data_IF_059440053798
#
_entry.id   IF_059440053798
#
_cell.length_a   1.000
_cell.length_b   1.000
_cell.length_c   1.000
_cell.angle_alpha   90.00
_cell.angle_beta   90.00
_cell.angle_gamma   90.00
#
_symmetry.space_group_name_H-M   'P 1'
#
loop_
_entity.id
_entity.type
_entity.pdbx_description
1 polymer ?
#
# COMPACT_ATOMS: atom_id res chain seq x y z
N UNK A 1 -18.29 -11.91 -12.11
CA UNK A 1 -17.35 -10.45 -11.62
C UNK A 1 -16.92 -10.68 -9.97
N UNK A 2 -16.34 -11.75 -10.09
CA UNK A 2 -16.25 -11.69 -8.21
C UNK A 2 -15.77 -10.50 -7.14
N UNK A 3 -16.02 -9.80 -6.81
CA UNK A 3 -15.87 -9.08 -5.93
C UNK A 3 -14.71 -9.11 -4.90
N UNK A 4 -13.80 -8.80 -5.35
CA UNK A 4 -12.50 -8.98 -4.58
C UNK A 4 -12.59 -8.27 -3.07
N UNK A 5 -12.90 -9.65 -2.07
CA UNK A 5 -13.37 -9.46 -0.87
C UNK A 5 -12.35 -8.93 0.18
N UNK A 6 -12.25 -7.24 -0.27
CA UNK A 6 -11.11 -6.69 0.77
C UNK A 6 -11.99 -6.54 2.11
N UNK A 7 -11.64 -5.99 3.40
CA UNK A 7 -12.39 -6.31 4.55
C UNK A 7 -13.40 -5.97 4.79
N UNK A 8 -13.89 -4.87 4.39
CA UNK A 8 -15.35 -4.14 4.27
C UNK A 8 -16.54 -5.25 3.42
N UNK A 9 -16.23 -5.97 2.28
CA UNK A 9 -17.10 -6.88 1.49
C UNK A 9 -16.90 -7.97 2.78
N UNK A 10 -16.06 -8.21 3.40
CA UNK A 10 -16.27 -9.42 3.75
C UNK A 10 -17.15 -9.19 5.10
N UNK A 11 -16.60 -8.16 6.04
CA UNK A 11 -17.43 -7.91 7.09
C UNK A 11 -19.05 -7.61 6.44
N UNK A 12 -19.29 -7.28 5.43
CA UNK A 12 -20.82 -7.24 5.03
C UNK A 12 -21.58 -8.27 4.56
N UNK A 13 -20.81 -9.09 4.15
CA UNK A 13 -20.70 -10.56 3.86
C UNK A 13 -21.28 -11.26 5.03
N UNK A 14 -20.62 -11.37 6.17
CA UNK A 14 -20.98 -12.08 7.60
C UNK A 14 -21.86 -11.64 7.98
N UNK A 15 -21.99 -9.85 7.94
CA UNK A 15 -23.46 -9.13 8.20
C UNK A 15 -24.93 -9.92 8.16
N UNK A 16 -24.63 -10.07 6.32
CA UNK A 16 -25.51 -10.40 6.04
C UNK A 16 -26.19 -12.08 6.18
N UNK A 17 -25.12 -12.80 6.37
CA UNK A 17 -25.05 -13.94 6.45
C UNK A 17 -25.54 -13.90 8.04
N UNK A 18 -26.05 -12.89 8.69
CA UNK A 18 -26.42 -12.80 10.39
C UNK A 18 -25.50 -13.57 11.45
N UNK A 19 -24.21 -13.50 10.79
CA UNK A 19 -23.15 -13.97 11.89
C UNK A 19 -22.77 -13.27 13.36
N UNK A 20 -23.23 -11.77 12.76
CA UNK A 20 -23.14 -10.63 13.79
C UNK A 20 -24.29 -9.69 13.64
N UNK A 21 -24.30 -8.87 14.73
CA UNK A 21 -25.25 -7.67 14.38
C UNK A 21 -24.51 -5.96 14.94
N UNK A 22 -24.47 -5.33 14.14
CA UNK A 22 -24.03 -4.12 14.30
C UNK A 22 -24.67 -3.45 15.83
N UNK A 23 -25.34 -3.68 16.27
CA UNK A 23 -26.44 -2.91 17.08
C UNK A 23 -25.79 -2.31 18.43
N UNK A 24 -24.61 -3.22 18.23
CA UNK A 24 -23.75 -2.72 20.42
C UNK A 24 -22.66 -2.03 19.74
N UNK A 25 -22.64 -1.30 18.74
CA UNK A 25 -20.94 -0.84 18.10
C UNK A 25 -20.97 -0.09 19.03
N UNK A 26 -20.05 0.26 20.03
CA UNK A 26 -19.49 1.76 20.34
C UNK A 26 -18.69 2.30 19.99
N UNK A 27 -17.85 2.11 19.07
CA UNK A 27 -16.77 2.50 17.80
C UNK A 27 -16.81 1.92 16.83
N UNK A 28 -16.76 3.21 16.06
CA UNK A 28 -16.23 2.84 14.44
C UNK A 28 -15.06 3.18 13.72
N UNK A 29 -14.21 2.49 13.22
CA UNK A 29 -13.08 2.99 12.91
C UNK A 29 -12.45 3.06 11.16
N UNK A 30 -12.78 4.21 10.63
CA UNK A 30 -11.96 4.04 9.23
C UNK A 30 -11.07 4.86 9.13
N UNK A 31 -10.27 3.79 8.44
CA UNK A 31 -8.53 3.78 8.08
C UNK A 31 -8.58 3.74 6.97
N UNK A 32 -6.92 4.48 6.13
CA UNK A 32 -7.03 4.95 4.95
C UNK A 32 -8.45 5.27 3.73
N UNK A 33 -9.11 6.44 4.45
CA UNK A 33 -10.73 6.41 4.06
C UNK A 33 -10.50 7.01 2.67
N UNK A 34 -9.81 7.83 2.12
CA UNK A 34 -9.61 8.40 0.76
C UNK A 34 -9.37 6.75 0.07
N UNK A 35 -8.55 6.23 0.56
CA UNK A 35 -8.25 4.73 -0.39
C UNK A 35 -9.49 4.05 -0.68
N UNK A 36 -9.95 3.40 0.33
CA UNK A 36 -11.60 3.11 0.37
C UNK A 36 -12.33 3.69 -0.57
N UNK A 37 -12.24 5.22 -0.90
CA UNK A 37 -13.16 5.50 -2.01
C UNK A 37 -12.43 5.27 -3.36
N UNK A 38 -11.13 5.43 -3.69
CA UNK A 38 -10.87 4.62 -5.02
C UNK A 38 -10.73 3.16 -5.18
N UNK A 39 -11.01 2.56 -3.95
CA UNK A 39 -11.26 1.55 -4.55
C UNK A 39 -12.32 0.65 -4.61
N UNK A 40 -13.21 1.73 -4.87
CA UNK A 40 -14.70 1.86 -4.73
C UNK A 40 -15.77 1.39 -3.82
N UNK A 41 -15.13 1.18 -2.52
CA UNK A 41 -15.99 0.60 -1.21
C UNK A 41 -16.46 1.77 -0.65
N UNK A 42 -16.93 3.22 -1.66
CA UNK A 42 -17.67 4.22 -0.42
C UNK A 42 -19.62 3.61 -0.53
N UNK A 43 -19.87 2.63 -1.39
CA UNK A 43 -21.22 2.41 -1.23
C UNK A 43 -21.19 1.10 0.31
N UNK A 44 -20.13 0.48 0.61
CA UNK A 44 -19.96 -0.53 1.42
C UNK A 44 -19.68 0.22 2.66
N UNK A 45 -19.10 1.82 2.63
CA UNK A 45 -18.71 2.25 3.65
C UNK A 45 -20.11 2.80 4.58
N UNK A 46 -20.78 3.35 3.24
CA UNK A 46 -22.28 3.68 3.69
C UNK A 46 -23.28 3.01 3.94
N UNK A 47 -23.03 1.53 3.66
CA UNK A 47 -24.49 0.23 3.74
C UNK A 47 -23.98 0.38 5.43
N UNK A 48 -22.61 0.36 5.93
CA UNK A 48 -22.12 0.30 7.19
C UNK A 48 -22.72 1.30 8.37
N UNK A 49 -22.86 2.58 7.67
CA UNK A 49 -22.93 3.49 8.83
C UNK A 49 -24.13 3.57 8.70
N UNK A 50 -24.61 3.38 7.95
CA UNK A 50 -26.46 2.84 7.85
C UNK A 50 -26.96 1.96 8.88
N UNK A 51 -26.46 1.24 9.06
CA UNK A 51 -26.58 0.09 10.21
C UNK A 51 -26.28 -0.09 11.80
N UNK A 52 -24.92 1.14 11.62
CA UNK A 52 -24.93 1.28 13.49
C UNK A 52 -25.81 1.85 13.78
N UNK A 53 -25.51 2.16 15.53
CA UNK A 53 -26.50 2.83 16.40
C UNK A 53 -26.03 4.20 15.92
N UNK A 54 -26.99 5.07 16.39
CA UNK A 54 -26.68 6.96 15.99
C UNK A 54 -25.86 7.32 16.02
N UNK A 55 -24.88 8.21 15.65
CA UNK A 55 -23.62 9.16 15.90
C UNK A 55 -23.54 9.36 17.02
N UNK A 56 -24.56 9.72 17.83
CA UNK A 56 -24.48 10.37 19.16
C UNK A 56 -24.40 9.32 20.38
N UNK A 57 -24.34 8.29 20.20
CA UNK A 57 -24.07 7.45 20.49
C UNK A 57 -23.05 5.99 20.48
N UNK A 58 -22.16 6.71 19.28
CA UNK A 58 -20.75 5.91 19.30
C UNK A 58 -19.86 6.88 18.89
N UNK A 59 -18.64 6.45 18.96
CA UNK A 59 -17.68 6.93 18.58
C UNK A 59 -16.87 6.86 17.59
N UNK A 60 -16.80 7.98 16.32
CA UNK A 60 -16.62 7.51 15.16
C UNK A 60 -15.16 8.30 14.85
N UNK A 61 -14.24 7.36 14.43
CA UNK A 61 -12.74 7.79 13.54
C UNK A 61 -12.24 7.68 12.38
N UNK A 62 -11.95 8.50 11.57
CA UNK A 62 -11.73 8.04 10.10
C UNK A 62 -10.22 9.06 10.56
N UNK A 63 -9.45 7.94 9.71
CA UNK A 63 -7.96 8.48 9.43
C UNK A 63 -8.33 7.85 7.66
N UNK A 64 -7.23 9.36 6.96
CA UNK A 64 -6.75 9.62 5.82
C UNK A 64 -5.51 10.26 5.51
N UNK A 65 -4.84 9.96 4.74
CA UNK A 65 -3.82 10.97 4.32
C UNK A 65 -3.74 12.36 2.96
N UNK A 66 -5.32 12.18 2.66
CA UNK A 66 -5.63 13.24 2.06
C UNK A 66 -6.73 13.73 2.42
N UNK A 67 -7.21 15.00 2.54
CA UNK A 67 -8.79 15.22 2.98
C UNK A 67 -9.82 15.80 2.01
N UNK A 68 -10.23 15.06 0.80
CA UNK A 68 -11.22 14.92 -0.14
C UNK A 68 -12.19 15.43 0.03
N UNK A 69 -13.16 15.67 -1.07
CA UNK A 69 -14.40 16.52 -0.44
C UNK A 69 -15.30 15.14 0.04
N UNK A 70 -15.16 13.90 -0.72
CA UNK A 70 -15.89 13.05 -0.68
C UNK A 70 -15.43 12.41 1.02
N UNK A 71 -14.59 12.52 1.88
CA UNK A 71 -13.60 11.88 3.06
C UNK A 71 -13.79 13.30 3.77
N UNK A 72 -14.62 14.24 4.04
CA UNK A 72 -14.62 15.27 4.65
C UNK A 72 -16.34 15.29 4.30
N UNK A 73 -17.27 14.84 3.30
CA UNK A 73 -18.70 14.42 3.28
C UNK A 73 -18.67 13.32 3.85
N UNK A 74 -18.12 12.31 4.30
CA UNK A 74 -18.48 11.04 4.76
C UNK A 74 -18.03 11.68 6.71
N UNK A 75 -17.07 12.08 7.02
CA UNK A 75 -17.69 12.85 8.35
C UNK A 75 -18.44 13.71 8.64
N UNK A 76 -18.54 14.22 8.11
CA UNK A 76 -19.82 15.15 8.00
C UNK A 76 -21.33 15.12 8.52
N UNK A 77 -21.21 13.24 7.49
CA UNK A 77 -22.52 12.63 7.46
C UNK A 77 -22.74 12.15 8.42
N UNK A 78 -21.51 11.15 8.86
CA UNK A 78 -21.48 10.23 9.99
C UNK A 78 -21.26 10.34 11.05
N UNK A 79 -20.11 11.50 11.39
CA UNK A 79 -19.34 11.63 12.63
C UNK A 79 -20.60 12.89 13.57
N UNK A 80 -20.50 12.58 14.87
CA UNK A 80 -20.68 13.25 15.54
C UNK A 80 -19.93 14.87 16.19
N UNK A 81 -20.57 15.93 15.17
CA UNK A 81 -19.29 17.09 15.99
C UNK A 81 -17.84 16.64 15.28
N UNK A 82 -17.27 16.05 14.43
CA UNK A 82 -15.98 16.07 14.79
C UNK A 82 -14.78 16.83 14.71
N UNK A 83 -13.87 16.05 15.84
CA UNK A 83 -12.77 17.05 15.90
C UNK A 83 -11.85 17.05 14.55
N UNK A 84 -11.21 17.66 13.98
CA UNK A 84 -10.21 17.93 12.57
C UNK A 84 -8.83 18.30 13.24
N UNK A 85 -8.20 16.90 13.55
CA UNK A 85 -7.10 16.97 13.92
C UNK A 85 -5.97 16.78 12.48
N UNK A 86 -5.51 17.46 12.19
CA UNK A 86 -4.67 17.49 11.01
C UNK A 86 -2.85 17.70 11.89
N UNK A 87 -2.18 16.94 11.18
CA UNK A 87 -0.56 16.63 11.71
C UNK A 87 -0.24 17.39 10.52
N UNK A 88 0.16 18.52 10.30
CA UNK A 88 0.92 19.21 9.21
C UNK A 88 2.16 18.46 9.57
N UNK A 89 2.54 17.29 8.28
CA UNK A 89 3.89 16.62 8.58
C UNK A 89 5.07 18.00 7.97
N UNK A 90 5.11 18.43 9.13
CA UNK A 90 6.75 19.37 8.70
C UNK A 90 7.60 18.50 7.84
N UNK A 91 8.00 17.83 7.95
CA UNK A 91 8.87 16.64 7.07
C UNK A 91 7.75 15.52 6.42
N UNK A 92 7.95 15.76 4.92
CA UNK A 92 7.49 14.71 4.41
C UNK A 92 8.97 13.43 4.49
N UNK A 93 8.05 12.43 4.73
CA UNK A 93 9.37 11.37 5.03
C UNK A 93 10.32 10.89 4.02
N UNK A 94 10.11 11.97 2.74
CA UNK A 94 10.65 11.77 1.57
C UNK A 94 12.12 12.57 1.78
N UNK A 95 11.91 13.70 2.13
CA UNK A 95 13.14 14.49 2.69
C UNK A 95 14.59 13.51 3.01
N UNK A 96 14.47 12.31 3.75
CA UNK A 96 15.60 11.92 4.14
C UNK A 96 15.59 10.58 2.75
N UNK A 97 14.69 10.05 2.47
CA UNK A 97 15.18 9.42 1.47
C UNK A 97 16.06 9.94 -0.04
N UNK A 98 17.07 9.35 -0.08
CA UNK A 98 17.84 9.85 -1.45
C UNK A 98 16.83 9.23 -2.94
N UNK A 99 16.58 9.73 -4.02
CA UNK A 99 15.87 9.50 -4.74
C UNK A 99 16.45 9.53 -6.26
N UNK A 100 16.50 8.60 -7.01
CA UNK A 100 16.82 8.64 -8.47
C UNK A 100 15.75 8.13 -9.26
N UNK A 101 16.49 8.67 -10.53
CA UNK A 101 15.46 8.27 -11.53
C UNK A 101 16.55 8.01 -12.57
N UNK A 102 15.84 6.45 -13.70
CA UNK A 102 16.44 6.20 -14.59
C UNK A 102 15.28 6.14 -15.36
N UNK A 103 15.89 6.30 -16.69
CA UNK A 103 14.90 6.51 -18.08
C UNK A 103 15.08 5.21 -19.08
N UNK A 104 14.93 4.05 -18.60
CA UNK A 104 15.37 2.93 -19.78
C UNK A 104 14.05 2.72 -20.52
N UNK A 105 14.04 2.42 -21.51
CA UNK A 105 13.26 1.17 -22.80
C UNK A 105 12.59 0.47 -21.55
N UNK A 106 11.59 0.11 -21.93
CA UNK A 106 10.70 -0.87 -20.89
C UNK A 106 11.09 -2.44 -20.62
N UNK A 107 11.98 -2.70 -21.97
CA UNK A 107 13.01 -4.12 -22.28
C UNK A 107 14.01 -4.57 -21.64
N UNK A 108 14.53 -2.71 -20.77
CA UNK A 108 16.07 -2.49 -20.44
C UNK A 108 15.81 -2.34 -19.07
N UNK A 109 14.85 -2.16 -18.21
CA UNK A 109 14.04 -1.93 -16.96
C UNK A 109 14.74 -3.59 -16.08
N UNK A 110 14.64 -4.70 -16.56
CA UNK A 110 14.99 -6.14 -15.78
C UNK A 110 16.89 -6.15 -15.75
N UNK A 111 17.20 -5.53 -16.77
CA UNK A 111 18.80 -5.90 -17.00
C UNK A 111 19.31 -4.68 -15.54
N UNK A 112 18.61 -3.40 -15.61
CA UNK A 112 18.99 -2.54 -15.07
C UNK A 112 18.38 -3.26 -13.44
N UNK A 113 17.49 -3.87 -13.07
CA UNK A 113 17.08 -3.83 -11.94
C UNK A 113 18.48 -5.16 -11.35
N UNK A 114 18.49 -5.69 -12.12
CA UNK A 114 19.51 -7.03 -11.73
C UNK A 114 20.83 -6.38 -11.65
N UNK A 115 21.43 -5.54 -12.63
CA UNK A 115 22.73 -4.56 -12.10
C UNK A 115 22.44 -4.16 -10.59
N UNK A 116 21.44 -3.08 -10.52
CA UNK A 116 21.40 -2.45 -9.28
C UNK A 116 21.03 -3.04 -8.33
N UNK A 117 20.32 -4.14 -7.82
CA UNK A 117 20.35 -4.93 -6.40
C UNK A 117 21.45 -5.86 -6.51
N UNK A 118 22.66 -6.04 -7.50
CA UNK A 118 23.81 -6.88 -7.31
C UNK A 118 24.91 -5.81 -6.45
N UNK A 119 24.36 -4.79 -6.36
CA UNK A 119 25.36 -4.09 -5.73
C UNK A 119 25.21 -3.91 -3.92
N UNK A 120 26.54 -4.01 -3.89
CA UNK A 120 27.14 -4.31 -2.06
C UNK A 120 26.32 -3.82 -1.17
N UNK A 121 25.11 -2.84 -1.19
CA UNK A 121 25.02 -1.76 -0.45
C UNK A 121 22.97 -1.96 -0.53
N UNK A 122 23.01 -2.56 -1.20
CA UNK A 122 21.63 -3.35 -1.51
C UNK A 122 21.16 -4.74 -0.59
N UNK A 123 20.58 -4.64 0.29
CA UNK A 123 19.86 -5.31 1.47
C UNK A 123 18.48 -5.15 1.83
N UNK A 124 17.80 -6.49 1.67
CA UNK A 124 16.06 -6.07 1.69
C UNK A 124 15.33 -4.88 1.35
N UNK A 125 15.40 -4.93 -0.43
CA UNK A 125 14.70 -4.65 -1.58
C UNK A 125 13.44 -5.01 -1.46
N UNK A 126 12.60 -3.64 -1.88
CA UNK A 126 11.15 -3.54 -2.12
C UNK A 126 10.79 -3.41 -3.36
N UNK A 127 10.74 -3.93 -4.63
CA UNK A 127 10.28 -3.50 -5.69
C UNK A 127 8.83 -3.53 -6.14
N UNK A 128 8.24 -2.53 -6.29
CA UNK A 128 7.10 -2.10 -6.52
C UNK A 128 6.48 -2.39 -8.26
N UNK A 129 5.61 -3.06 -8.76
CA UNK A 129 5.41 -3.20 -10.02
C UNK A 129 3.68 -2.70 -10.02
N UNK A 130 2.76 -2.55 -11.13
CA UNK A 130 1.82 -2.08 -11.00
C UNK A 130 0.55 -3.12 -11.41
N UNK A 131 1.12 -4.61 -11.69
CA UNK A 131 0.27 -5.42 -12.08
C UNK A 131 0.94 -6.73 -11.24
N UNK A 132 -0.09 -7.71 -10.56
CA UNK A 132 0.17 -8.69 -10.50
C UNK A 132 1.14 -9.99 -11.76
N UNK A 133 0.85 -9.62 -12.62
CA UNK A 133 1.44 -10.65 -14.02
C UNK A 133 3.09 -10.01 -13.66
N UNK A 134 3.20 -8.63 -13.96
CA UNK A 134 4.58 -8.22 -13.42
C UNK A 134 5.40 -8.45 -12.39
N UNK A 135 4.61 -8.64 -11.16
CA UNK A 135 5.05 -9.40 -10.12
C UNK A 135 5.73 -10.74 -9.98
N UNK A 136 4.76 -11.47 -10.94
CA UNK A 136 5.51 -13.04 -10.90
C UNK A 136 6.40 -13.14 -12.01
N UNK A 137 6.47 -12.63 -13.10
CA UNK A 137 7.27 -12.60 -14.43
C UNK A 137 8.91 -11.26 -13.68
N UNK A 138 8.88 -10.60 -12.83
CA UNK A 138 9.58 -9.70 -12.20
C UNK A 138 10.86 -10.80 -11.11
N UNK A 139 9.56 -11.55 -10.48
CA UNK A 139 10.17 -12.36 -9.39
C UNK A 139 10.92 -13.78 -10.22
N UNK A 140 10.15 -14.18 -10.94
CA UNK A 140 10.93 -15.34 -11.70
C UNK A 140 11.97 -14.69 -12.18
N UNK A 141 12.33 -13.86 -13.15
CA UNK A 141 13.62 -13.27 -13.45
C UNK A 141 14.37 -13.28 -12.73
N UNK A 142 14.29 -12.37 -11.80
CA UNK A 142 15.31 -12.16 -10.07
C UNK A 142 15.84 -13.74 -9.73
N UNK A 143 14.68 -14.87 -9.37
CA UNK A 143 15.04 -16.29 -8.69
C UNK A 143 16.52 -16.56 -9.72
N UNK A 144 15.92 -16.86 -11.61
CA UNK A 144 16.50 -17.16 -12.08
C UNK A 144 18.43 -16.62 -12.39
N UNK A 145 18.62 -15.48 -12.03
CA UNK A 145 19.74 -14.93 -11.51
C UNK A 145 20.23 -15.38 -9.77
N UNK A 146 19.73 -16.06 -9.48
CA UNK A 146 19.98 -16.33 -8.23
C UNK A 146 19.65 -15.46 -6.89
N UNK A 147 18.79 -14.29 -7.09
CA UNK A 147 18.27 -13.34 -6.13
C UNK A 147 17.29 -13.79 -5.34
N UNK A 148 17.60 -14.07 -3.86
CA UNK A 148 16.17 -14.46 -3.22
C UNK A 148 14.86 -13.95 -3.09
N UNK A 149 14.02 -13.48 -4.16
CA UNK A 149 13.47 -13.06 -4.66
C UNK A 149 11.93 -13.59 -4.35
N UNK A 150 10.75 -12.83 -3.68
CA UNK A 150 8.93 -13.62 -3.45
C UNK A 150 8.49 -12.58 -4.00
N UNK A 151 6.84 -13.05 -4.27
CA UNK A 151 6.33 -12.06 -5.26
C UNK A 151 4.68 -12.13 -4.33
N UNK A 152 4.58 -11.04 -3.67
CA UNK A 152 3.39 -10.71 -2.98
C UNK A 152 2.28 -9.85 -3.50
N UNK A 153 1.32 -10.35 -4.18
CA UNK A 153 0.25 -9.81 -4.80
C UNK A 153 -1.32 -10.23 -4.20
N UNK A 154 -2.47 -9.06 -4.33
CA UNK A 154 -3.40 -9.51 -3.50
C UNK A 154 -4.33 -10.66 -3.71
N UNK A 155 -4.07 -11.69 -4.69
CA UNK A 155 -4.10 -12.86 -4.84
C UNK A 155 -3.27 -13.83 -3.82
N UNK A 156 -2.07 -13.39 -3.46
CA UNK A 156 -1.85 -14.51 -2.73
C UNK A 156 -1.93 -14.91 -1.29
N UNK A 157 -2.21 -16.23 -0.75
CA UNK A 157 -3.02 -16.54 0.18
C UNK A 157 -3.07 -16.08 1.78
N UNK A 158 -3.40 -15.45 2.76
CA UNK A 158 -3.14 -14.64 3.73
C UNK A 158 -2.17 -15.61 4.47
N UNK A 159 -2.12 -16.82 4.69
CA UNK A 159 -0.77 -17.74 5.10
C UNK A 159 0.42 -17.72 4.30
N UNK A 160 0.56 -17.92 3.25
CA UNK A 160 1.58 -17.28 2.30
C UNK A 160 1.61 -16.21 2.35
N UNK A 161 1.24 -15.24 2.49
CA UNK A 161 1.84 -13.48 2.89
C UNK A 161 2.37 -13.55 3.81
N UNK A 162 1.67 -14.38 5.20
CA UNK A 162 2.38 -13.96 6.23
C UNK A 162 4.32 -14.53 6.68
N UNK A 163 3.99 -15.83 5.61
CA UNK A 163 5.38 -16.49 6.13
C UNK A 163 6.19 -15.64 4.65
N UNK A 164 6.26 -15.07 4.11
CA UNK A 164 6.72 -14.50 3.24
C UNK A 164 7.30 -13.29 3.45
N UNK A 165 6.60 -12.35 4.55
CA UNK A 165 7.11 -11.34 5.16
C UNK A 165 7.73 -11.61 5.87
N UNK A 166 7.65 -12.83 6.85
CA UNK A 166 8.82 -13.53 8.12
C UNK A 166 9.78 -13.73 7.41
N UNK A 167 9.97 -14.51 6.39
CA UNK A 167 11.37 -14.49 5.86
C UNK A 167 12.46 -13.23 5.28
N UNK A 168 11.05 -12.47 4.89
CA UNK A 168 11.75 -10.64 4.60
C UNK A 168 12.61 -10.46 5.67
N UNK A 169 11.48 -9.91 6.45
CA UNK A 169 12.02 -9.47 7.43
C UNK A 169 13.57 -10.04 8.22
N UNK A 170 13.08 -11.62 8.19
CA UNK A 170 14.20 -12.29 8.58
C UNK A 170 15.45 -12.22 7.74
N UNK A 171 15.55 -11.51 6.98
CA UNK A 171 16.75 -11.40 6.28
C UNK A 171 16.89 -12.76 5.21
N UNK A 172 15.69 -13.46 4.73
CA UNK A 172 16.26 -14.88 4.12
C UNK A 172 16.01 -14.59 2.35
N UNK A 173 14.89 -13.44 2.85
CA UNK A 173 14.55 -13.02 0.83
C UNK A 173 15.22 -11.53 0.70
N UNK A 174 16.34 -11.21 -0.22
CA UNK A 174 16.72 -10.21 -0.40
C UNK A 174 15.80 -9.07 -1.26
N UNK A 175 14.69 -9.82 -1.67
CA UNK A 175 13.74 -8.68 -2.71
C UNK A 175 12.44 -9.41 -2.35
N UNK A 176 11.51 -8.55 -1.91
CA UNK A 176 10.19 -8.77 -2.17
C UNK A 176 9.47 -7.68 -3.44
N UNK A 177 9.20 -8.49 -4.42
CA UNK A 177 8.42 -7.57 -5.49
C UNK A 177 6.74 -7.73 -5.23
N UNK A 178 6.43 -6.54 -5.05
CA UNK A 178 4.71 -5.95 -4.61
C UNK A 178 4.26 -5.62 -5.47
N UNK A 179 2.53 -5.93 -5.23
CA UNK A 179 1.60 -4.12 -5.97
C UNK A 179 1.18 -3.86 -4.73
N UNK A 180 1.16 -2.19 -5.05
CA UNK A 180 0.22 -1.64 -4.15
C UNK A 180 -0.62 -2.14 -3.30
N UNK A 181 -1.66 -2.64 -3.69
CA UNK A 181 -2.48 -3.28 -3.36
C UNK A 181 -1.87 -4.53 -1.73
N UNK A 182 -1.27 -5.21 -2.16
CA UNK A 182 -0.10 -6.03 -1.99
C UNK A 182 0.60 -5.39 -0.62
N UNK A 183 1.07 -4.31 -0.51
CA UNK A 183 2.04 -3.89 0.19
C UNK A 183 1.19 -3.08 1.27
N UNK A 184 0.00 -2.23 0.78
CA UNK A 184 -1.17 -1.75 1.93
C UNK A 184 -0.85 -2.28 3.27
N UNK A 185 -0.75 -1.13 4.18
CA UNK A 185 -1.01 -2.05 5.50
C UNK A 185 0.16 -2.90 6.28
N UNK A 186 0.99 -2.82 5.62
CA UNK A 186 2.56 -3.57 5.92
C UNK A 186 3.46 -2.90 6.83
N UNK A 187 3.76 -2.90 7.86
CA UNK A 187 4.83 -2.49 8.37
C UNK A 187 5.70 -3.43 8.14
N UNK A 188 6.91 -2.81 7.10
CA UNK A 188 8.35 -3.65 7.25
C UNK A 188 9.18 -2.91 7.45
N UNK A 189 9.80 -2.72 8.83
CA UNK A 189 11.12 -2.39 8.96
C UNK A 189 12.31 -2.63 8.44
N UNK A 190 13.28 -1.93 8.55
CA UNK A 190 15.04 -2.50 7.83
C UNK A 190 14.86 -2.10 6.47
N UNK A 191 14.05 -1.76 5.50
CA UNK A 191 14.05 -1.98 3.85
C UNK A 191 15.53 -0.72 3.65
N UNK A 192 16.18 -1.23 3.24
CA UNK A 192 16.83 -0.23 2.63
C UNK A 192 16.88 0.18 0.93
N UNK A 193 16.29 -0.02 0.17
CA UNK A 193 16.63 0.22 -1.01
C UNK A 193 14.36 -0.13 -1.09
N UNK A 194 14.07 0.63 -2.25
CA UNK A 194 12.56 1.17 -2.57
C UNK A 194 12.92 0.85 -3.92
N UNK A 195 12.61 0.17 -4.83
CA UNK A 195 12.88 0.18 -6.23
C UNK A 195 11.11 0.25 -6.84
N UNK A 196 11.01 1.20 -7.83
CA UNK A 196 9.99 1.71 -8.37
C UNK A 196 10.38 1.21 -9.37
N UNK A 197 9.76 -0.29 -9.74
CA UNK A 197 9.92 -0.62 -11.21
C UNK A 197 9.40 -0.34 -12.09
N UNK A 198 7.65 -0.48 -12.05
CA UNK A 198 6.87 0.39 -12.50
C UNK A 198 6.56 1.75 -11.35
N UNK A 199 6.68 2.89 -12.43
CA UNK A 199 6.59 4.50 -11.66
C UNK A 199 4.45 4.26 -11.55
N UNK A 200 4.26 4.55 -10.40
CA UNK A 200 2.66 4.60 -9.76
C UNK A 200 2.19 5.79 -10.39
N UNK A 201 0.48 5.43 -10.25
CA UNK A 201 -0.21 6.53 -11.68
C UNK A 201 -0.27 7.76 -10.60
N UNK A 202 -0.14 7.70 -9.28
CA UNK A 202 -0.52 9.27 -8.80
C UNK A 202 0.84 9.47 -7.46
N UNK A 203 1.08 10.50 -7.53
CA UNK A 203 1.95 11.09 -6.47
C UNK A 203 2.07 10.32 -5.03
N UNK A 204 0.25 10.69 -4.70
CA UNK A 204 0.45 9.95 -3.18
C UNK A 204 1.11 8.45 -2.92
N UNK A 205 0.59 7.30 -4.22
CA UNK A 205 1.34 6.35 -4.05
C UNK A 205 2.79 5.94 -3.98
N UNK A 206 3.85 7.38 -4.84
CA UNK A 206 4.41 7.49 -4.52
C UNK A 206 5.35 7.80 -3.65
N UNK A 207 4.82 8.44 -3.00
CA UNK A 207 5.39 8.72 -1.63
C UNK A 207 5.07 7.64 -0.34
N UNK A 208 3.93 6.80 -0.61
CA UNK A 208 3.62 5.71 0.54
C UNK A 208 4.30 4.71 -0.46
N UNK A 209 5.24 4.32 -1.08
CA UNK A 209 6.13 3.62 -1.85
C UNK A 209 7.16 3.74 -1.23
N UNK A 210 7.82 4.58 -1.80
CA UNK A 210 9.19 5.39 -1.02
C UNK A 210 9.45 5.65 0.88
N UNK A 211 8.03 5.47 1.37
CA UNK A 211 7.63 5.38 2.69
C UNK A 211 8.24 4.27 3.14
N UNK A 212 8.11 3.62 2.71
CA UNK A 212 8.65 1.79 3.31
C UNK A 212 9.95 2.06 3.57
N UNK A 213 10.96 2.76 3.07
CA UNK A 213 12.31 2.89 3.68
C UNK A 213 12.22 4.43 4.16
N UNK A 214 13.51 4.32 5.04
CA UNK A 214 13.86 5.81 5.81
C UNK A 214 12.88 5.95 6.91
N UNK A 215 12.51 4.79 7.64
CA UNK A 215 11.78 5.07 9.06
C UNK A 215 13.00 4.75 9.64
N UNK A 216 12.57 5.53 11.39
CA UNK A 216 13.41 6.02 12.33
C UNK A 216 14.51 6.30 12.79
N UNK A 217 14.67 7.45 11.41
CA UNK A 217 15.90 8.38 11.25
C UNK A 217 17.26 7.30 10.59
N UNK A 218 16.93 6.50 10.04
CA UNK A 218 17.64 5.60 9.05
C UNK A 218 17.27 6.35 7.76
N UNK A 219 18.86 6.82 6.64
CA UNK A 219 18.63 7.37 5.26
C UNK A 219 18.63 5.51 4.43
N UNK A 220 17.41 6.11 3.55
CA UNK A 220 16.72 5.03 2.48
C UNK A 220 16.95 5.86 1.40
N UNK A 221 17.43 5.03 0.30
CA UNK A 221 17.20 4.80 -1.46
C UNK A 221 15.55 4.74 -1.96
N UNK A 222 15.62 5.43 -2.44
CA UNK A 222 14.60 5.12 -3.67
C UNK A 222 14.56 5.15 -5.10
N UNK A 223 14.93 4.29 -6.00
CA UNK A 223 15.15 4.26 -7.27
C UNK A 223 13.92 4.05 -8.06
N UNK A 224 13.52 4.78 -9.48
CA UNK A 224 12.56 5.27 -10.29
C UNK A 224 12.89 4.34 -11.20
N UNK A 225 11.87 4.06 -12.40
CA UNK A 225 12.32 3.92 -13.68
C UNK A 225 11.32 4.44 -14.56
N UNK A 226 11.26 5.38 -15.02
CA UNK A 226 10.55 6.18 -16.10
C UNK A 226 10.52 5.58 -17.32
N UNK A 227 9.92 4.69 -17.61
CA UNK A 227 10.07 3.82 -19.07
C UNK A 227 8.96 4.59 -19.99
N UNK A 228 8.86 4.48 -21.13
CA UNK A 228 8.08 4.73 -22.24
C UNK A 228 6.84 4.76 -22.18
N UNK A 229 6.26 3.55 -21.20
CA UNK A 229 4.90 3.77 -20.46
C UNK A 229 4.54 4.47 -19.33
N UNK A 230 5.31 5.05 -18.36
CA UNK A 230 5.11 5.54 -17.32
C UNK A 230 5.84 6.49 -16.83
N UNK A 231 6.66 7.49 -18.03
CA UNK A 231 7.56 8.44 -17.95
C UNK A 231 6.26 9.85 -17.50
N UNK A 232 5.17 9.93 -18.19
CA UNK A 232 4.19 10.52 -17.70
C UNK A 232 3.47 10.78 -16.53
N UNK A 233 4.03 9.82 -15.63
CA UNK A 233 3.46 9.67 -14.26
C UNK A 233 4.41 9.97 -13.18
N UNK A 234 5.58 10.62 -13.27
CA UNK A 234 6.17 11.22 -12.47
C UNK A 234 6.01 12.40 -11.47
N UNK A 235 5.84 12.48 -10.45
CA UNK A 235 5.33 13.42 -9.93
C UNK A 235 5.99 14.94 -10.21
#
# INVERSE_FOLDING_TARGET
MRRDHRHAGRLIDYFKQQVFTLRAVDAMVVDEADRMFDLGFIKDIYFLFRRLPPREQRQSMLFSATLSHRVLELAYEHMNEPEKLAVESDHITADRVRQRVYFPAKEEKIPLLLNLLQQADTSRSIVFVNTKIAAERVTERLQRQGILAGALSGDVPQKKREKLLARFQQGQLEALVATDVAARGLHIEGVSHVFNYDLPQDAEDYVHRIGRTARLGAEGDAVSFACDLYAVSLP
#
